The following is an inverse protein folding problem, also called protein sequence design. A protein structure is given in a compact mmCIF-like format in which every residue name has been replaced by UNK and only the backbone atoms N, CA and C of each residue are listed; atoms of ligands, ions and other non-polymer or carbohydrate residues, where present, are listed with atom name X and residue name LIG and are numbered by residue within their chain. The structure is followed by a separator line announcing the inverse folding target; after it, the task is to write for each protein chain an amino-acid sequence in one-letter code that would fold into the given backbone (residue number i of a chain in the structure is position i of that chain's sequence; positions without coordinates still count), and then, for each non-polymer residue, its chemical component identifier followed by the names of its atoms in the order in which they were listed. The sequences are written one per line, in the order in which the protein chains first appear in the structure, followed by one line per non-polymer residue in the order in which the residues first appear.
data_IF_989976996177
#
_entry.id   IF_989976996177
#
_cell.length_a   1.000
_cell.length_b   1.000
_cell.length_c   1.000
_cell.angle_alpha   90.00
_cell.angle_beta   90.00
_cell.angle_gamma   90.00
#
_symmetry.space_group_name_H-M   'P 1'
#
loop_
_entity.id
_entity.type
_entity.pdbx_description
1 polymer ?
#
# COMPACT_ATOMS: atom_id res chain seq x y z
N UNK A 1 24.35 -7.07 -20.25
CA UNK A 1 25.96 -7.04 -21.11
C UNK A 1 26.48 -7.86 -21.73
N UNK A 2 25.95 -9.66 -20.62
CA UNK A 2 25.97 -10.61 -20.89
C UNK A 2 25.17 -11.41 -22.11
N UNK A 3 23.92 -11.18 -21.53
CA UNK A 3 22.90 -11.57 -22.32
C UNK A 3 22.37 -12.86 -21.31
N UNK A 4 23.09 -13.28 -20.16
CA UNK A 4 22.86 -14.14 -19.57
C UNK A 4 22.87 -13.92 -17.75
N UNK A 5 21.76 -14.59 -17.17
CA UNK A 5 21.92 -14.12 -15.64
C UNK A 5 21.75 -16.02 -14.99
N UNK A 6 23.19 -16.20 -14.25
CA UNK A 6 23.74 -17.27 -13.74
C UNK A 6 23.86 -18.42 -14.54
N UNK A 7 23.78 -18.06 -15.70
CA UNK A 7 24.11 -19.31 -16.70
C UNK A 7 22.63 -19.56 -17.50
N UNK A 8 21.96 -18.65 -17.33
CA UNK A 8 20.53 -18.57 -18.18
C UNK A 8 20.83 -17.88 -19.06
N UNK A 9 20.28 -18.08 -20.30
CA UNK A 9 19.80 -17.50 -21.49
C UNK A 9 18.73 -16.44 -20.93
N UNK A 10 18.84 -15.16 -21.35
CA UNK A 10 17.42 -14.24 -21.64
C UNK A 10 17.61 -13.66 -22.64
N UNK A 11 16.22 -13.11 -22.93
CA UNK A 11 15.92 -12.67 -24.58
C UNK A 11 16.23 -11.16 -24.30
N UNK A 12 16.78 -10.73 -25.96
CA UNK A 12 17.55 -9.51 -25.95
C UNK A 12 16.60 -8.60 -27.06
N UNK A 13 16.40 -7.04 -26.63
CA UNK A 13 16.30 -6.33 -26.18
C UNK A 13 15.40 -7.08 -24.52
N UNK A 14 16.22 -6.79 -23.51
CA UNK A 14 14.84 -6.56 -22.53
C UNK A 14 15.28 -5.45 -21.72
N UNK A 15 13.76 -4.42 -21.60
CA UNK A 15 13.85 -3.24 -20.82
C UNK A 15 13.44 -3.80 -19.44
N UNK A 16 13.31 -2.41 -19.05
CA UNK A 16 13.50 -2.70 -16.87
C UNK A 16 11.66 -2.96 -17.06
N UNK A 17 11.47 -3.89 -16.17
CA UNK A 17 10.13 -4.30 -15.36
C UNK A 17 9.34 -5.38 -16.71
N UNK A 18 10.24 -5.95 -17.47
CA UNK A 18 9.98 -6.63 -18.72
C UNK A 18 9.66 -8.48 -18.26
N UNK A 19 8.38 -8.97 -18.11
CA UNK A 19 8.57 -10.48 -17.99
C UNK A 19 9.67 -11.57 -18.45
N UNK A 20 10.10 -12.21 -17.17
CA UNK A 20 10.98 -13.73 -18.41
C UNK A 20 10.25 -14.40 -19.29
N UNK A 21 10.35 -15.07 -19.88
CA UNK A 21 9.68 -16.57 -20.42
C UNK A 21 9.32 -17.14 -19.00
N UNK A 22 10.53 -17.66 -18.32
CA UNK A 22 9.60 -19.09 -17.51
C UNK A 22 10.48 -17.99 -16.09
N UNK A 23 10.69 -18.83 -14.96
CA UNK A 23 10.85 -18.50 -13.62
C UNK A 23 12.66 -19.30 -13.69
N UNK A 24 13.17 -18.12 -13.28
CA UNK A 24 15.02 -18.52 -13.29
C UNK A 24 15.49 -18.28 -11.95
N UNK A 25 15.85 -19.46 -11.68
CA UNK A 25 16.41 -19.71 -10.27
C UNK A 25 18.21 -18.89 -10.60
N UNK A 26 18.28 -17.92 -9.76
CA UNK A 26 19.24 -17.19 -9.40
C UNK A 26 20.27 -17.24 -8.27
N UNK A 27 20.83 -18.68 -7.72
CA UNK A 27 21.47 -18.98 -6.34
C UNK A 27 22.32 -17.97 -6.23
N UNK A 28 22.78 -18.03 -4.96
CA UNK A 28 23.70 -17.12 -4.28
C UNK A 28 24.87 -17.32 -3.14
N UNK A 29 25.48 -17.26 -2.73
CA UNK A 29 26.17 -17.67 -1.60
C UNK A 29 25.44 -16.65 -0.91
N UNK A 30 25.60 -17.28 0.72
CA UNK A 30 25.41 -16.23 2.00
C UNK A 30 26.76 -15.41 2.79
N UNK A 31 26.92 -14.48 2.49
CA UNK A 31 28.16 -14.00 2.70
C UNK A 31 27.83 -13.60 4.62
N UNK A 32 28.76 -13.79 5.16
CA UNK A 32 28.43 -13.56 6.72
C UNK A 32 29.26 -11.99 6.67
N UNK A 33 30.17 -11.59 5.76
CA UNK A 33 30.65 -9.79 5.61
C UNK A 33 30.81 -9.85 4.26
N UNK A 34 29.86 -8.71 3.44
CA UNK A 34 30.00 -8.28 1.94
C UNK A 34 28.70 -8.43 1.55
N UNK A 35 28.93 -8.71 0.52
CA UNK A 35 27.94 -8.96 -0.68
C UNK A 35 27.84 -10.46 -1.14
N UNK A 36 26.75 -10.83 -1.34
CA UNK A 36 26.18 -12.59 -1.57
C UNK A 36 26.60 -12.22 -3.13
N UNK A 37 27.47 -13.76 -3.61
CA UNK A 37 28.10 -13.41 -5.08
C UNK A 37 27.05 -14.60 -5.57
N UNK A 38 26.44 -14.60 -7.04
CA UNK A 38 26.38 -15.48 -7.76
C UNK A 38 26.98 -16.91 -8.27
N UNK A 39 26.09 -18.02 -7.87
CA UNK A 39 26.56 -18.94 -8.59
C UNK A 39 25.63 -19.53 -9.49
N UNK A 40 26.68 -20.39 -10.16
CA UNK A 40 25.76 -21.27 -11.46
C UNK A 40 24.21 -22.27 -10.98
N UNK A 41 23.70 -21.66 -11.73
CA UNK A 41 22.06 -22.58 -11.65
C UNK A 41 22.37 -24.09 -12.24
N UNK A 42 22.85 -24.12 -12.80
CA UNK A 42 23.38 -26.09 -13.29
C UNK A 42 24.15 -26.38 -12.08
N UNK A 43 24.82 -25.49 -11.57
CA UNK A 43 25.79 -26.19 -10.70
C UNK A 43 25.24 -26.92 -9.24
N UNK A 44 24.23 -26.21 -8.75
CA UNK A 44 23.61 -25.74 -7.66
C UNK A 44 22.39 -26.67 -7.85
N UNK A 45 21.42 -26.86 -9.22
CA UNK A 45 20.23 -27.86 -9.53
C UNK A 45 21.14 -29.44 -9.22
N UNK A 46 22.50 -29.54 -9.71
CA UNK A 46 23.09 -30.79 -9.91
C UNK A 46 23.23 -31.15 -8.37
N UNK A 47 24.00 -30.39 -7.38
CA UNK A 47 23.95 -30.43 -6.15
C UNK A 47 22.74 -30.58 -5.13
N UNK A 48 21.78 -30.14 -5.51
CA UNK A 48 20.58 -29.76 -4.72
C UNK A 48 19.11 -29.87 -5.81
N UNK A 49 19.08 -31.07 -6.40
CA UNK A 49 18.00 -31.08 -7.25
C UNK A 49 16.56 -30.74 -6.75
N UNK A 50 16.51 -31.70 -5.12
CA UNK A 50 15.17 -31.20 -4.84
C UNK A 50 14.97 -30.22 -3.84
N UNK A 51 15.80 -29.82 -3.33
CA UNK A 51 15.61 -28.23 -2.86
C UNK A 51 15.00 -27.30 -3.83
N UNK A 52 15.94 -27.03 -5.32
CA UNK A 52 16.01 -26.17 -6.30
C UNK A 52 14.41 -26.41 -6.73
N UNK A 53 13.62 -27.57 -7.13
CA UNK A 53 12.61 -27.77 -7.67
C UNK A 53 11.79 -27.35 -6.30
N UNK A 54 11.39 -27.32 -5.26
CA UNK A 54 10.90 -27.25 -4.21
C UNK A 54 10.95 -25.67 -4.12
N UNK A 55 11.68 -24.75 -4.20
CA UNK A 55 11.82 -23.42 -4.26
C UNK A 55 11.34 -23.06 -5.92
N UNK A 56 11.39 -23.24 -7.15
CA UNK A 56 10.98 -23.20 -7.68
C UNK A 56 9.42 -23.24 -7.96
N UNK A 57 8.78 -23.98 -7.28
CA UNK A 57 7.49 -24.89 -7.07
C UNK A 57 7.29 -23.59 -6.06
N UNK A 58 7.46 -23.24 -5.07
CA UNK A 58 7.17 -22.16 -4.57
C UNK A 58 7.07 -20.57 -4.83
N UNK A 59 8.10 -20.33 -5.65
CA UNK A 59 8.22 -19.17 -6.85
C UNK A 59 6.74 -19.37 -7.53
N UNK A 60 6.69 -20.31 -8.08
CA UNK A 60 5.64 -20.13 -9.18
C UNK A 60 3.76 -20.03 -8.52
N UNK A 61 3.40 -21.13 -7.35
CA UNK A 61 2.68 -21.04 -6.09
C UNK A 61 2.32 -19.38 -5.88
N UNK A 62 3.27 -18.59 -5.97
CA UNK A 62 3.16 -17.45 -5.37
C UNK A 62 2.80 -16.60 -5.97
N UNK A 63 3.65 -16.07 -7.00
CA UNK A 63 3.65 -15.65 -8.53
C UNK A 63 2.07 -15.97 -8.77
N UNK A 64 1.44 -17.22 -9.05
CA UNK A 64 0.17 -17.20 -9.27
C UNK A 64 -0.83 -16.54 -8.82
N UNK A 65 -0.79 -16.79 -7.34
CA UNK A 65 -1.68 -16.21 -6.12
C UNK A 65 -1.26 -14.58 -6.51
N UNK A 66 -0.26 -14.18 -6.10
CA UNK A 66 0.09 -13.05 -6.80
C UNK A 66 -1.10 -11.97 -8.03
N UNK A 67 -0.66 -12.80 -8.86
CA UNK A 67 -1.34 -12.35 -9.99
C UNK A 67 -3.13 -12.37 -9.76
N UNK A 68 -3.60 -13.72 -9.12
CA UNK A 68 -5.08 -13.35 -8.49
C UNK A 68 -5.55 -11.92 -7.74
N UNK A 69 -4.57 -11.54 -7.20
CA UNK A 69 -4.67 -10.69 -6.14
C UNK A 69 -4.35 -9.38 -6.61
N UNK A 70 -4.11 -9.32 -8.00
CA UNK A 70 -3.85 -8.05 -8.58
C UNK A 70 -2.61 -7.63 -8.44
N UNK A 71 -2.05 -8.32 -8.32
CA UNK A 71 0.10 -7.63 -8.00
C UNK A 71 0.59 -8.74 -8.72
N UNK A 72 2.25 -8.09 -9.25
CA UNK A 72 2.71 -9.07 -9.46
C UNK A 72 4.26 -9.17 -8.75
N UNK A 73 4.30 -10.32 -8.68
CA UNK A 73 5.41 -10.95 -8.01
C UNK A 73 7.07 -10.48 -9.09
N UNK A 74 7.59 -9.62 -8.35
CA UNK A 74 9.50 -9.35 -9.57
C UNK A 74 9.46 -10.25 -9.81
N UNK A 75 10.06 -10.80 -8.28
CA UNK A 75 11.39 -11.61 -7.65
C UNK A 75 10.56 -11.74 -6.35
N UNK A 76 11.80 -13.27 -6.08
CA UNK A 76 12.08 -13.23 -4.32
C UNK A 76 12.99 -13.98 -4.06
N UNK A 77 13.87 -13.34 -2.63
CA UNK A 77 14.58 -14.38 -2.27
C UNK A 77 13.70 -15.49 -1.38
N UNK A 78 14.54 -16.65 -1.40
CA UNK A 78 13.92 -17.82 -0.53
C UNK A 78 15.57 -18.53 0.03
N UNK A 79 14.71 -18.75 1.55
CA UNK A 79 15.98 -19.60 1.92
C UNK A 79 15.68 -21.01 2.25
N UNK A 80 16.67 -22.07 1.79
CA UNK A 80 16.26 -23.75 1.97
C UNK A 80 17.69 -23.98 2.97
N UNK A 81 17.27 -24.83 3.97
CA UNK A 81 18.23 -25.97 4.67
C UNK A 81 17.13 -27.70 3.98
N UNK A 82 16.77 -28.41 5.04
CA UNK A 82 16.40 -29.09 4.59
C UNK A 82 14.61 -29.14 4.67
N UNK A 83 14.24 -27.81 5.02
CA UNK A 83 13.08 -27.41 4.90
C UNK A 83 13.06 -25.52 4.17
N UNK A 84 12.30 -24.95 3.48
CA UNK A 84 11.98 -23.56 3.70
C UNK A 84 12.37 -22.89 4.59
N UNK A 85 12.83 -21.99 5.30
CA UNK A 85 13.40 -21.53 5.82
C UNK A 85 13.34 -20.07 5.91
N UNK A 86 13.65 -19.18 7.31
CA UNK A 86 13.40 -17.81 7.19
C UNK A 86 11.84 -16.87 6.77
N UNK A 87 12.22 -16.24 6.11
CA UNK A 87 10.52 -15.27 5.56
C UNK A 87 10.34 -15.87 3.80
N UNK A 88 8.96 -15.74 4.29
CA UNK A 88 8.53 -16.10 2.23
C UNK A 88 7.75 -15.11 2.07
N UNK A 89 7.57 -14.11 1.34
CA UNK A 89 6.66 -13.68 0.49
C UNK A 89 6.89 -12.09 1.50
N UNK A 90 7.63 -11.81 2.50
CA UNK A 90 7.98 -10.45 2.93
C UNK A 90 8.11 -9.63 1.83
N UNK A 91 7.63 -8.32 1.73
CA UNK A 91 8.08 -7.60 1.29
C UNK A 91 9.30 -6.86 1.90
N UNK A 92 10.43 -7.59 2.83
CA UNK A 92 11.91 -7.68 2.74
C UNK A 92 12.08 -8.68 1.56
N UNK A 93 11.78 -9.68 1.80
CA UNK A 93 12.73 -10.76 0.58
C UNK A 93 11.80 -10.67 -0.73
N UNK A 94 11.05 -10.19 -0.80
CA UNK A 94 10.21 -10.04 -2.35
C UNK A 94 10.03 -8.59 -2.91
N UNK A 95 10.04 -8.43 -4.63
CA UNK A 95 9.15 -7.45 -4.32
C UNK A 95 8.31 -7.21 -5.19
N UNK A 96 7.12 -6.55 -5.20
CA UNK A 96 5.66 -6.12 -5.67
C UNK A 96 5.68 -5.38 -6.71
N UNK A 97 4.85 -5.10 -7.31
CA UNK A 97 4.33 -4.44 -8.46
C UNK A 97 2.67 -4.20 -8.33
N UNK A 98 1.83 -3.24 -8.52
CA UNK A 98 0.26 -3.60 -8.71
C UNK A 98 0.50 -4.03 -10.24
N UNK A 99 -0.38 -4.88 -10.34
CA UNK A 99 -0.48 -4.92 -11.64
C UNK A 99 -1.32 -4.09 -12.45
N UNK A 100 -2.29 -2.90 -12.11
CA UNK A 100 -2.49 -1.87 -13.28
C UNK A 100 -1.00 -1.39 -13.52
N UNK A 101 -0.44 -0.68 -12.64
CA UNK A 101 0.57 0.20 -12.78
C UNK A 101 1.50 -0.90 -13.84
N UNK A 102 2.15 -1.82 -13.25
CA UNK A 102 2.61 -2.89 -13.95
C UNK A 102 2.32 -2.81 -15.85
N UNK A 103 1.14 -3.06 -16.53
CA UNK A 103 0.04 -3.10 -17.16
C UNK A 103 0.37 -1.86 -18.13
N UNK A 104 0.26 -0.99 -17.13
CA UNK A 104 0.56 0.53 -17.77
C UNK A 104 1.96 1.27 -18.56
N UNK A 105 2.67 0.59 -17.62
CA UNK A 105 4.03 0.83 -17.64
C UNK A 105 4.84 -0.01 -19.01
N UNK A 106 3.46 -1.01 -19.20
CA UNK A 106 3.95 -1.97 -20.71
C UNK A 106 3.49 -1.14 -22.01
N UNK A 107 2.30 -0.41 -21.60
CA UNK A 107 1.68 0.42 -23.39
C UNK A 107 2.79 1.42 -23.94
N UNK A 108 3.68 2.13 -23.02
CA UNK A 108 5.04 2.61 -23.29
C UNK A 108 6.01 2.10 -24.48
N UNK A 109 6.45 2.88 -25.14
CA UNK A 109 7.74 1.94 -26.30
C UNK A 109 9.26 1.62 -25.30
N UNK A 110 8.98 3.06 -24.02
CA UNK A 110 10.23 3.01 -23.04
C UNK A 110 9.56 2.38 -22.11
N UNK A 111 9.71 0.91 -21.67
CA UNK A 111 9.42 0.82 -20.83
C UNK A 111 10.35 0.25 -18.94
N UNK A 112 9.37 0.16 -18.04
CA UNK A 112 10.29 0.76 -16.74
C UNK A 112 9.20 0.32 -15.53
N UNK A 113 10.17 -0.21 -14.75
CA UNK A 113 9.60 -0.84 -13.42
C UNK A 113 8.91 0.25 -13.26
N UNK A 114 7.45 0.00 -12.21
CA UNK A 114 6.64 0.63 -11.84
C UNK A 114 7.29 0.83 -9.98
N UNK A 115 6.60 1.61 -9.13
CA UNK A 115 7.34 2.30 -8.18
C UNK A 115 6.69 0.50 -7.16
N UNK A 116 8.13 0.13 -6.36
CA UNK A 116 7.85 -1.20 -5.57
C UNK A 116 7.46 -1.18 -4.57
N UNK A 117 6.47 -2.17 -3.82
CA UNK A 117 5.80 -2.02 -2.67
C UNK A 117 6.29 -2.83 -1.62
N UNK A 118 7.44 -2.63 -1.88
CA UNK A 118 8.76 -2.98 -1.04
C UNK A 118 9.76 -2.33 -0.25
N UNK A 119 10.91 -2.84 0.30
CA UNK A 119 12.10 -2.33 0.76
C UNK A 119 12.84 -1.43 -0.15
N UNK A 120 12.34 -1.29 -1.06
CA UNK A 120 13.12 -0.51 -2.36
C UNK A 120 12.96 1.11 -2.03
N UNK A 121 12.05 1.57 -1.30
CA UNK A 121 11.75 2.50 -0.87
C UNK A 121 13.09 3.13 0.14
N UNK A 122 12.69 2.56 1.18
CA UNK A 122 14.11 2.25 2.05
C UNK A 122 15.76 2.34 2.09
N UNK A 123 16.21 1.58 0.77
CA UNK A 123 17.00 1.15 0.09
C UNK A 123 17.53 2.94 -1.20
N UNK A 124 16.11 3.49 -1.89
CA UNK A 124 16.76 4.91 -2.59
C UNK A 124 16.71 5.80 -1.67
N UNK A 125 16.41 5.74 -0.55
CA UNK A 125 16.54 6.69 0.68
C UNK A 125 17.94 6.86 0.85
N UNK A 126 18.42 5.31 1.43
CA UNK A 126 19.30 4.76 2.14
C UNK A 126 20.86 5.51 1.06
N UNK A 127 20.25 5.11 -0.36
CA UNK A 127 21.63 5.82 -1.06
C UNK A 127 22.04 6.79 -1.45
N UNK A 128 20.91 7.81 -0.82
CA UNK A 128 20.69 9.10 -1.06
C UNK A 128 21.54 10.13 0.15
N UNK A 129 21.71 9.51 0.95
CA UNK A 129 22.41 9.80 2.17
C UNK A 129 23.53 8.90 2.76
N UNK A 130 24.04 7.89 0.97
CA UNK A 130 25.37 7.44 0.54
C UNK A 130 26.17 6.55 1.84
N UNK A 131 24.67 5.84 2.23
CA UNK A 131 24.90 4.83 3.66
C UNK A 131 25.62 3.18 2.54
N UNK A 132 25.31 3.37 1.51
CA UNK A 132 25.66 2.56 0.61
C UNK A 132 27.22 2.44 0.26
N UNK A 133 27.99 3.82 0.51
CA UNK A 133 29.28 3.67 0.28
C UNK A 133 29.95 3.85 1.81
N UNK A 134 29.19 3.31 2.86
CA UNK A 134 30.09 3.67 3.86
C UNK A 134 30.65 1.49 4.59
N UNK A 135 31.14 1.70 5.49
CA UNK A 135 32.05 0.02 5.42
C UNK A 135 31.21 -0.12 6.66
N UNK A 136 30.59 -1.41 6.48
CA UNK A 136 29.66 -1.82 7.69
C UNK A 136 30.95 -2.28 8.84
N UNK A 137 32.59 -2.26 8.08
CA UNK A 137 33.05 -3.15 9.33
C UNK A 137 34.20 -2.13 10.17
N UNK A 138 33.79 -0.75 9.91
CA UNK A 138 34.55 0.10 10.26
C UNK A 138 33.60 0.97 11.46
N UNK A 139 34.41 0.39 12.75
CA UNK A 139 32.91 1.10 13.90
C UNK A 139 32.74 2.34 13.50
N UNK A 140 33.38 3.70 13.36
CA UNK A 140 32.85 4.77 12.75
C UNK A 140 31.58 5.08 12.00
N UNK A 141 31.95 4.04 10.76
CA UNK A 141 30.82 4.09 10.50
C UNK A 141 29.60 3.65 10.46
N UNK A 142 29.64 2.68 11.28
CA UNK A 142 28.65 1.98 12.19
C UNK A 142 27.68 3.35 12.98
N UNK A 143 28.86 4.04 13.61
CA UNK A 143 28.13 5.05 15.00
C UNK A 143 27.78 5.96 13.51
N UNK A 144 28.10 6.40 12.31
CA UNK A 144 27.80 7.47 11.63
C UNK A 144 25.94 7.06 11.42
N UNK A 145 26.12 5.80 10.63
CA UNK A 145 24.75 5.37 10.31
C UNK A 145 23.95 5.64 11.30
N UNK A 146 24.23 4.84 12.46
CA UNK A 146 22.83 4.70 13.72
C UNK A 146 22.55 5.99 14.19
N UNK A 147 23.66 6.97 13.68
CA UNK A 147 23.28 8.44 14.16
C UNK A 147 22.30 8.92 13.26
N UNK A 148 21.66 8.37 12.34
CA UNK A 148 20.77 8.85 11.27
C UNK A 148 19.53 8.61 11.76
N UNK A 149 18.72 10.15 11.85
CA UNK A 149 17.29 9.67 11.80
C UNK A 149 16.36 9.77 10.57
N UNK A 150 16.02 8.41 10.70
CA UNK A 150 15.11 8.20 9.64
C UNK A 150 13.79 9.07 9.64
N UNK A 151 13.81 9.75 8.26
CA UNK A 151 12.53 11.02 8.15
C UNK A 151 11.04 9.71 8.44
N UNK A 152 10.31 10.55 9.44
CA UNK A 152 8.83 10.07 9.60
C UNK A 152 8.08 9.47 8.81
N UNK A 153 8.41 10.25 7.36
CA UNK A 153 7.40 9.69 6.34
C UNK A 153 7.86 8.94 5.62
N UNK A 154 9.24 8.62 5.36
CA UNK A 154 9.32 7.38 4.85
C UNK A 154 9.52 6.48 5.73
N UNK A 155 9.09 6.39 7.14
CA UNK A 155 8.40 5.19 8.05
C UNK A 155 7.37 4.89 7.78
N UNK A 156 6.53 6.03 7.50
CA UNK A 156 4.80 5.74 7.32
C UNK A 156 5.19 4.89 6.28
N UNK A 157 5.12 5.71 4.97
CA UNK A 157 5.54 5.44 3.85
C UNK A 157 5.44 3.85 3.33
N UNK A 158 6.80 3.23 3.96
CA UNK A 158 6.77 2.07 4.03
C UNK A 158 6.07 1.01 4.76
N UNK A 159 4.96 1.81 5.93
CA UNK A 159 4.49 0.89 6.75
C UNK A 159 3.47 0.63 6.24
N UNK A 160 2.81 1.71 5.40
CA UNK A 160 1.67 1.44 4.19
C UNK A 160 2.05 0.26 3.42
N UNK A 161 2.73 0.46 2.29
CA UNK A 161 3.40 -0.50 1.20
C UNK A 161 2.92 -1.57 2.24
N UNK A 162 3.64 -1.83 3.08
CA UNK A 162 4.31 -3.56 3.61
C UNK A 162 2.36 -3.66 4.32
N UNK A 163 1.95 -3.39 5.02
CA UNK A 163 0.16 -3.34 4.88
C UNK A 163 -0.61 -3.45 3.80
N UNK A 164 0.00 -2.75 3.06
CA UNK A 164 -1.11 -2.81 2.14
C UNK A 164 -1.00 -3.87 0.90
N UNK A 165 0.28 -4.74 0.78
CA UNK A 165 0.60 -5.68 0.14
C UNK A 165 0.39 -6.88 1.15
N UNK A 166 0.15 -6.64 2.29
CA UNK A 166 0.13 -7.88 2.92
C UNK A 166 -1.77 -7.55 3.43
N UNK A 167 -2.39 -7.01 3.36
CA UNK A 167 -4.10 -7.23 2.88
C UNK A 167 -4.12 -7.79 1.70
N UNK A 168 -3.62 -7.35 0.35
CA UNK A 168 -3.93 -7.50 -1.10
C UNK A 168 -3.64 -9.05 -0.85
N UNK A 169 -2.47 -9.36 -0.17
CA UNK A 169 -2.32 -11.16 -0.23
C UNK A 169 -2.92 -11.98 0.22
N UNK A 170 -3.33 -11.44 1.66
CA UNK A 170 -4.01 -12.18 2.94
C UNK A 170 -5.68 -11.82 2.52
N UNK A 171 -5.79 -10.86 1.65
CA UNK A 171 -7.33 -10.24 2.08
C UNK A 171 -7.74 -10.00 3.81
N UNK A 172 -7.17 -9.76 4.58
CA UNK A 172 -7.32 -9.45 5.96
C UNK A 172 -6.59 -7.99 6.46
N UNK A 173 -6.69 -7.49 7.10
CA UNK A 173 -6.04 -6.28 7.65
C UNK A 173 -4.74 -6.59 8.76
N UNK A 174 -3.35 -6.40 8.71
CA UNK A 174 -2.87 -7.23 9.88
C UNK A 174 -3.61 -6.37 11.55
N UNK A 175 -4.09 -6.32 11.92
CA UNK A 175 -5.13 -5.80 12.94
C UNK A 175 -6.42 -7.37 12.87
N UNK A 176 -6.52 -7.56 11.88
CA UNK A 176 -7.49 -8.92 12.19
C UNK A 176 -6.98 -9.91 12.61
N UNK A 177 -5.79 -9.84 11.49
CA UNK A 177 -4.74 -11.14 11.46
C UNK A 177 -4.12 -11.25 12.65
N UNK A 178 -3.61 -10.91 13.65
CA UNK A 178 -3.47 -10.32 14.88
C UNK A 178 -4.13 -10.82 15.91
N UNK A 179 -5.37 -10.31 15.84
CA UNK A 179 -6.47 -10.85 16.84
C UNK A 179 -6.96 -12.25 16.47
N UNK A 180 -7.27 -12.43 15.54
CA UNK A 180 -8.29 -13.20 15.28
C UNK A 180 -7.03 -14.89 14.88
N UNK A 181 -6.26 -14.63 14.25
CA UNK A 181 -4.87 -15.51 14.01
C UNK A 181 -4.17 -15.94 14.62
N UNK A 182 -3.27 -15.05 15.28
CA UNK A 182 -2.37 -14.74 16.82
C UNK A 182 -2.96 -14.84 17.56
N UNK A 183 -3.93 -14.82 18.73
CA UNK A 183 -4.38 -14.51 19.77
C UNK A 183 -3.96 -12.84 20.38
N UNK A 184 -3.25 -12.19 19.40
CA UNK A 184 -2.64 -10.75 20.08
C UNK A 184 -3.82 -9.92 20.73
N UNK A 185 -3.87 -9.36 21.33
CA UNK A 185 -4.83 -8.45 22.17
C UNK A 185 -5.05 -6.96 20.71
N UNK A 186 -6.07 -6.53 20.64
CA UNK A 186 -6.38 -5.53 19.94
C UNK A 186 -5.87 -3.98 20.59
N UNK A 187 -5.53 -3.24 20.23
CA UNK A 187 -4.98 -1.62 20.54
C UNK A 187 -6.63 -1.28 21.21
N UNK A 188 -6.48 -1.16 22.52
CA UNK A 188 -7.49 -0.46 23.46
C UNK A 188 -8.07 0.83 23.17
N UNK A 189 -6.99 1.85 22.16
CA UNK A 189 -7.51 3.26 22.55
C UNK A 189 -8.63 3.76 21.82
N UNK A 190 -9.25 4.50 22.11
CA UNK A 190 -10.65 4.95 21.62
C UNK A 190 -10.34 5.68 20.24
N UNK A 191 -10.61 5.08 19.16
CA UNK A 191 -10.03 6.16 17.92
C UNK A 191 -11.12 7.17 17.74
N UNK A 192 -10.43 8.60 16.75
CA UNK A 192 -10.72 9.35 16.41
C UNK A 192 -10.99 9.44 14.89
N UNK A 193 -12.27 10.19 15.33
CA UNK A 193 -12.44 9.27 13.41
C UNK A 193 -13.42 11.47 13.30
N UNK A 194 -13.00 11.55 12.25
CA UNK A 194 -13.44 12.96 11.45
C UNK A 194 -14.71 12.74 10.20
N UNK A 195 -15.79 13.44 10.72
CA UNK A 195 -16.87 13.13 9.63
C UNK A 195 -17.10 14.45 8.93
N UNK A 196 -16.78 13.93 7.90
CA UNK A 196 -17.36 15.11 6.55
C UNK A 196 -18.45 15.23 5.81
N UNK A 197 -18.96 16.13 5.93
CA UNK A 197 -20.10 16.25 4.98
C UNK A 197 -20.14 17.52 3.78
N UNK A 198 -19.98 17.05 2.69
CA UNK A 198 -20.04 17.92 1.20
C UNK A 198 -21.13 19.12 1.68
N UNK A 199 -22.02 18.96 2.38
CA UNK A 199 -23.21 19.95 2.56
C UNK A 199 -24.16 19.65 4.04
N UNK A 200 -25.10 20.62 4.70
CA UNK A 200 -25.87 20.76 5.46
C UNK A 200 -26.75 20.12 5.42
N UNK A 201 -27.22 20.38 4.16
CA UNK A 201 -28.62 19.46 3.42
C UNK A 201 -28.34 17.86 3.55
N UNK A 202 -26.97 17.21 3.27
CA UNK A 202 -26.64 16.18 3.81
C UNK A 202 -27.15 15.49 5.21
N UNK A 203 -26.49 16.16 6.04
CA UNK A 203 -26.77 16.02 7.48
C UNK A 203 -27.83 16.18 7.65
N UNK A 204 -29.21 16.89 7.17
CA UNK A 204 -30.49 17.28 7.80
C UNK A 204 -31.00 16.59 6.90
N UNK A 205 -31.35 15.15 6.26
CA UNK A 205 -32.06 14.70 5.17
C UNK A 205 -32.33 13.16 5.79
N UNK A 206 -31.16 12.93 7.25
CA UNK A 206 -31.80 11.53 8.16
C UNK A 206 -31.48 11.60 9.18
N UNK A 207 -32.72 11.86 10.14
CA UNK A 207 -32.37 11.49 11.67
C UNK A 207 -31.66 10.13 12.13
N UNK A 208 -32.22 9.11 11.61
CA UNK A 208 -31.11 7.80 11.92
C UNK A 208 -29.85 7.73 11.81
N UNK A 209 -29.37 8.58 11.34
CA UNK A 209 -27.77 9.01 11.07
C UNK A 209 -27.21 9.30 12.53
N UNK A 210 -27.89 10.30 12.50
CA UNK A 210 -27.84 10.65 13.80
C UNK A 210 -27.61 10.13 14.75
N UNK A 211 -28.47 8.72 15.38
CA UNK A 211 -28.58 7.59 16.34
C UNK A 211 -27.73 7.18 15.93
N UNK A 212 -27.17 6.63 14.42
CA UNK A 212 -25.68 5.74 14.92
C UNK A 212 -24.85 6.54 14.95
N UNK A 213 -23.99 7.96 14.20
CA UNK A 213 -23.30 8.26 15.13
C UNK A 213 -23.54 8.77 16.54
N UNK A 214 -24.12 8.76 17.16
CA UNK A 214 -24.47 9.20 18.35
C UNK A 214 -24.41 7.53 19.32
N UNK A 215 -24.48 6.27 18.65
CA UNK A 215 -24.25 5.15 19.05
C UNK A 215 -22.72 4.85 18.97
N UNK A 216 -21.84 5.23 17.97
CA UNK A 216 -20.73 5.22 17.62
C UNK A 216 -19.89 6.08 18.38
N UNK A 217 -20.25 7.26 19.15
CA UNK A 217 -19.89 8.06 19.60
C UNK A 217 -19.39 7.48 21.25
N UNK A 218 -19.79 6.02 21.33
CA UNK A 218 -19.42 5.30 22.71
C UNK A 218 -18.29 4.61 22.53
N UNK A 219 -17.88 4.14 21.65
CA UNK A 219 -16.80 3.30 21.43
C UNK A 219 -15.51 4.39 20.72
N UNK A 220 -15.98 5.15 20.04
CA UNK A 220 -14.78 6.02 18.79
C UNK A 220 -15.33 7.78 19.38
N UNK A 221 -13.87 8.75 19.40
CA UNK A 221 -14.06 9.68 19.45
C UNK A 221 -14.45 10.44 18.27
N UNK A 222 -15.84 10.68 17.95
CA UNK A 222 -16.18 11.45 16.69
C UNK A 222 -16.91 13.16 16.13
N UNK A 223 -15.97 13.36 15.60
CA UNK A 223 -16.34 15.19 15.20
C UNK A 223 -16.90 15.07 13.57
N UNK A 224 -18.43 15.63 13.82
CA UNK A 224 -18.64 16.13 12.61
C UNK A 224 -18.55 17.14 11.98
N UNK A 225 -18.04 17.64 10.94
CA UNK A 225 -17.74 18.42 9.75
C UNK A 225 -18.62 18.88 9.01
N UNK A 226 -18.96 20.41 8.25
CA UNK A 226 -19.39 20.65 7.01
C UNK A 226 -18.30 21.22 6.11
N UNK A 227 -17.76 20.79 4.93
CA UNK A 227 -17.10 21.31 4.42
C UNK A 227 -17.05 21.02 2.71
N UNK A 228 -16.70 22.27 2.23
CA UNK A 228 -17.40 22.28 0.32
C UNK A 228 -16.17 22.07 0.00
N UNK A 229 -15.10 21.89 -1.30
CA UNK A 229 -14.57 22.12 -2.03
C UNK A 229 -15.10 22.92 -3.03
N UNK A 230 -16.10 23.26 -3.32
CA UNK A 230 -16.46 24.10 -4.48
C UNK A 230 -16.92 25.57 -3.38
N UNK A 231 -17.43 25.43 -2.38
CA UNK A 231 -17.49 26.66 -2.06
C UNK A 231 -16.66 27.76 -1.22
N UNK A 232 -15.58 26.33 -0.25
CA UNK A 232 -14.86 27.07 0.75
C UNK A 232 -13.59 26.30 0.76
N UNK A 233 -12.98 26.15 -0.57
CA UNK A 233 -11.58 25.18 -0.30
C UNK A 233 -10.79 25.63 0.46
N UNK A 234 -10.45 27.07 0.60
CA UNK A 234 -9.50 26.84 2.03
C UNK A 234 -9.50 26.13 3.53
N UNK A 235 -10.82 26.35 3.88
CA UNK A 235 -11.51 25.88 4.70
C UNK A 235 -10.98 24.53 4.82
N UNK A 236 -11.35 23.36 3.73
CA UNK A 236 -10.54 21.93 3.33
C UNK A 236 -9.10 22.18 3.88
N UNK A 237 -8.34 23.23 2.65
CA UNK A 237 -6.88 23.16 3.07
C UNK A 237 -6.54 23.20 4.76
N UNK A 238 -7.19 24.09 5.62
CA UNK A 238 -6.91 24.30 6.81
C UNK A 238 -7.34 23.38 7.89
N UNK A 239 -8.72 22.81 7.41
CA UNK A 239 -8.75 21.19 7.99
C UNK A 239 -7.98 20.03 7.95
N UNK A 240 -7.51 19.88 6.43
CA UNK A 240 -6.07 19.06 6.39
C UNK A 240 -5.04 18.84 6.85
N UNK A 241 -4.46 20.49 7.63
CA UNK A 241 -3.37 21.01 7.92
C UNK A 241 -3.57 20.47 9.59
N UNK A 242 -4.32 20.82 10.24
CA UNK A 242 -5.18 20.87 11.61
C UNK A 242 -5.56 19.76 12.15
N UNK A 243 -6.51 19.17 11.50
CA UNK A 243 -7.37 17.76 12.13
C UNK A 243 -6.73 16.83 12.45
N UNK A 244 -6.84 16.41 13.74
CA UNK A 244 -6.30 15.38 14.59
C UNK A 244 -7.23 14.29 14.34
N UNK A 245 -6.99 12.64 13.54
CA UNK A 245 -7.84 11.84 13.06
C UNK A 245 -7.50 10.69 13.10
N UNK A 246 -7.72 9.54 13.64
CA UNK A 246 -7.20 8.23 12.75
C UNK A 246 -8.29 8.17 11.39
N UNK A 247 -9.11 8.26 11.44
CA UNK A 247 -9.10 8.09 9.87
C UNK A 247 -10.95 9.40 10.09
N UNK A 248 -10.81 10.12 8.16
CA UNK A 248 -11.65 10.74 8.07
C UNK A 248 -12.75 10.14 6.99
N UNK A 249 -13.70 10.02 7.06
CA UNK A 249 -15.30 9.88 6.22
C UNK A 249 -15.69 10.99 5.69
N UNK A 250 -15.47 10.57 4.44
CA UNK A 250 -16.48 11.90 3.35
C UNK A 250 -17.15 11.42 2.83
N UNK A 251 -18.59 12.18 3.35
CA UNK A 251 -20.10 12.01 2.93
C UNK A 251 -20.39 12.94 2.18
N UNK A 252 -20.75 12.89 0.79
CA UNK A 252 -21.37 13.67 -0.35
C UNK A 252 -22.31 12.91 -1.40
N UNK A 253 -23.11 13.70 -2.14
CA UNK A 253 -23.70 13.41 -3.70
C UNK A 253 -22.80 13.96 -4.84
N UNK A 254 -23.91 13.04 -5.92
CA UNK A 254 -23.37 13.89 -7.32
C UNK A 254 -22.29 14.06 -7.33
N UNK A 255 -21.19 14.98 -8.29
CA UNK A 255 -19.85 15.63 -7.74
C UNK A 255 -19.45 15.38 -6.88
N UNK A 256 -18.90 13.98 -6.22
CA UNK A 256 -18.04 14.02 -4.91
C UNK A 256 -17.02 14.20 -4.91
N UNK A 257 -16.29 14.99 -4.91
CA UNK A 257 -14.42 15.51 -5.02
C UNK A 257 -14.15 15.27 -3.75
N UNK A 258 -15.16 15.31 -3.09
CA UNK A 258 -14.36 15.95 -1.59
C UNK A 258 -13.53 14.94 -0.92
N UNK A 259 -13.44 13.69 -0.89
CA UNK A 259 -12.47 12.70 -0.66
C UNK A 259 -11.50 13.01 -1.23
N UNK A 260 -10.78 13.21 -2.73
CA UNK A 260 -10.20 13.13 -3.38
C UNK A 260 -9.33 13.97 -2.89
N UNK A 261 -9.87 15.37 -2.94
CA UNK A 261 -9.43 16.92 -2.66
C UNK A 261 -8.93 16.78 -1.48
N UNK A 262 -9.47 16.13 -0.21
CA UNK A 262 -8.85 16.19 1.13
C UNK A 262 -7.82 15.21 1.09
N UNK A 263 -8.08 14.16 0.81
CA UNK A 263 -6.97 13.24 0.54
C UNK A 263 -5.22 13.98 -0.23
N UNK A 264 -5.58 14.59 -0.96
CA UNK A 264 -4.76 15.39 -1.80
C UNK A 264 -3.99 15.95 -0.82
N UNK A 265 -4.54 17.37 0.12
CA UNK A 265 -4.24 18.24 0.52
C UNK A 265 -3.16 17.55 2.10
N UNK A 266 -3.92 16.29 2.59
CA UNK A 266 -3.29 15.69 3.60
C UNK A 266 -1.96 15.36 2.96
N UNK A 267 -1.85 14.53 2.12
CA UNK A 267 -0.57 14.29 1.83
C UNK A 267 0.52 15.25 1.13
N UNK A 268 -0.27 16.52 0.56
CA UNK A 268 0.95 17.89 0.22
C UNK A 268 1.22 17.70 2.05
N UNK A 269 0.28 18.15 2.89
CA UNK A 269 0.90 18.20 4.54
C UNK A 269 1.98 17.15 5.03
N UNK A 270 2.51 16.59 4.10
CA UNK A 270 2.79 15.00 4.55
C UNK A 270 1.91 14.37 5.68
N UNK A 271 0.50 14.13 6.02
CA UNK A 271 0.04 13.42 6.58
C UNK A 271 -0.48 12.15 6.01
N UNK A 272 -0.73 11.08 6.64
CA UNK A 272 -1.12 9.69 6.26
C UNK A 272 -2.74 9.13 6.53
N UNK A 273 -3.10 10.42 6.85
CA UNK A 273 -4.75 10.15 7.30
C UNK A 273 -5.59 9.12 6.57
N UNK A 274 -5.73 8.23 6.57
CA UNK A 274 -6.72 7.42 5.83
C UNK A 274 -8.18 8.48 5.48
N UNK A 275 -8.65 8.61 3.81
CA UNK A 275 -9.64 9.07 3.90
C UNK A 275 -10.42 7.90 3.13
N UNK A 276 -12.13 8.18 3.66
CA UNK A 276 -12.70 7.37 3.33
C UNK A 276 -13.93 7.82 2.50
N UNK A 277 -14.19 7.59 1.28
CA UNK A 277 -15.63 7.99 0.51
C UNK A 277 -16.66 7.31 0.44
N UNK A 278 -18.09 8.01 1.12
CA UNK A 278 -19.04 7.35 1.46
C UNK A 278 -20.03 8.27 0.34
N UNK A 279 -20.25 7.61 -0.76
CA UNK A 279 -21.73 8.15 -1.78
C UNK A 279 -22.74 8.02 -1.52
N UNK A 280 -23.71 8.75 -0.77
CA UNK A 280 -24.86 9.13 -0.88
C UNK A 280 -25.89 9.36 -2.36
N UNK A 281 -26.94 9.12 -1.99
CA UNK A 281 -28.32 8.72 -2.88
C UNK A 281 -28.95 7.50 -2.69
N UNK A 282 -29.98 8.24 -3.66
CA UNK A 282 -31.43 6.85 -3.37
C UNK A 282 -31.03 5.77 -4.61
N UNK A 283 -30.93 4.23 -4.17
CA UNK A 283 -30.82 3.48 -4.83
C UNK A 283 -30.84 3.78 -6.34
N UNK A 284 -30.06 3.33 -7.26
CA UNK A 284 -30.57 3.56 -9.10
C UNK A 284 -30.83 4.94 -9.20
N UNK A 285 -30.54 6.07 -8.45
CA UNK A 285 -30.38 7.06 -8.74
C UNK A 285 -29.09 7.84 -9.44
N UNK A 286 -29.21 8.65 -10.64
CA UNK A 286 -27.44 8.94 -11.41
C UNK A 286 -27.30 9.98 -9.89
N UNK A 287 -27.76 10.78 -9.08
CA UNK A 287 -26.68 11.70 -8.06
C UNK A 287 -25.96 10.23 -7.29
N UNK A 288 -26.13 9.42 -7.07
CA UNK A 288 -25.54 8.06 -6.37
C UNK A 288 -24.74 7.75 -6.96
N UNK A 289 -25.02 7.44 -8.71
CA UNK A 289 -24.33 6.05 -9.71
C UNK A 289 -23.34 7.65 -9.54
N UNK A 290 -23.33 9.06 -10.05
CA UNK A 290 -22.20 10.20 -10.05
C UNK A 290 -21.21 10.38 -9.09
N UNK A 291 -21.29 9.72 -7.60
CA UNK A 291 -20.68 10.13 -6.63
C UNK A 291 -20.18 8.78 -6.44
N UNK A 292 -20.46 7.41 -6.82
CA UNK A 292 -19.34 6.35 -6.89
C UNK A 292 -18.55 6.60 -8.35
N UNK A 293 -18.57 7.00 -9.35
CA UNK A 293 -17.77 7.32 -10.13
C UNK A 293 -16.77 8.16 -9.79
N UNK A 294 -17.40 9.27 -9.07
CA UNK A 294 -16.57 10.38 -8.59
C UNK A 294 -15.18 9.55 -7.69
N UNK A 295 -15.42 8.55 -7.13
CA UNK A 295 -14.80 8.05 -5.88
C UNK A 295 -13.78 6.85 -7.14
N UNK A 296 -14.30 6.30 -7.50
CA UNK A 296 -13.46 5.40 -8.86
C UNK A 296 -12.63 5.94 -9.45
N UNK A 297 -12.72 6.78 -10.22
CA UNK A 297 -12.03 7.21 -11.33
C UNK A 297 -10.67 8.71 -10.23
N UNK A 298 -10.77 8.33 -9.48
CA UNK A 298 -9.79 9.41 -9.01
C UNK A 298 -8.31 8.59 -9.27
N UNK A 299 -7.68 9.50 -10.10
CA UNK A 299 -6.12 8.90 -10.53
C UNK A 299 -5.31 8.10 -9.23
N UNK A 300 -4.81 7.10 -9.73
CA UNK A 300 -4.15 5.80 -7.98
C UNK A 300 -4.93 5.64 -6.89
N UNK A 301 -6.48 6.21 -7.24
CA UNK A 301 -7.65 5.02 -6.24
C UNK A 301 -7.25 5.87 -4.59
N UNK A 302 -6.82 6.81 -4.12
CA UNK A 302 -5.96 6.89 -3.57
C UNK A 302 -6.66 6.94 -1.70
N UNK A 303 -8.26 7.15 -2.10
CA UNK A 303 -9.39 6.94 -0.67
C UNK A 303 -9.83 5.44 -0.92
N UNK A 304 -9.79 4.82 0.34
CA UNK A 304 -10.20 3.84 1.13
C UNK A 304 -11.68 3.49 0.42
N UNK A 305 -11.73 2.63 -0.64
CA UNK A 305 -12.70 1.89 -0.73
C UNK A 305 -13.86 0.80 0.41
N UNK A 306 -14.62 0.17 0.03
CA UNK A 306 -15.43 -1.14 0.65
C UNK A 306 -15.05 -2.41 0.02
N UNK A 307 -13.62 -2.58 0.05
CA UNK A 307 -12.77 -3.47 -1.36
C UNK A 307 -12.89 -5.13 -0.65
N UNK A 308 -13.42 -4.95 0.91
CA UNK A 308 -13.84 -6.17 1.84
C UNK A 308 -14.88 -6.95 1.35
N UNK A 309 -15.76 -6.12 1.64
CA UNK A 309 -17.17 -6.76 1.52
C UNK A 309 -17.59 -6.45 -0.03
N UNK A 310 -17.77 -5.47 -0.91
CA UNK A 310 -18.05 -4.98 -2.05
C UNK A 310 -17.46 -5.14 -2.65
N UNK A 311 -16.17 -4.62 -2.97
CA UNK A 311 -15.27 -4.12 -4.25
C UNK A 311 -15.35 -2.90 -4.94
N UNK A 312 -16.45 -2.05 -3.94
CA UNK A 312 -17.35 -1.12 -4.70
C UNK A 312 -17.18 0.30 -3.43
N UNK A 313 -16.86 1.75 -4.31
CA UNK A 313 -16.82 2.75 -2.99
C UNK A 313 -18.02 2.62 -1.83
N UNK A 314 -18.07 2.64 -0.71
CA UNK A 314 -18.97 2.53 0.38
C UNK A 314 -19.79 3.59 -0.32
N UNK A 315 -21.15 3.19 0.21
CA UNK A 315 -22.93 3.68 -0.41
C UNK A 315 -23.55 3.66 0.59
N UNK A 316 -24.61 4.61 0.81
CA UNK A 316 -25.23 4.84 1.73
C UNK A 316 -25.35 5.41 3.32
N UNK A 317 -26.03 5.25 3.66
CA UNK A 317 -25.93 5.02 5.39
C UNK A 317 -25.25 3.93 5.93
N UNK A 318 -25.40 2.26 5.00
CA UNK A 318 -25.19 1.31 5.45
C UNK A 318 -23.52 1.29 4.96
N UNK A 319 -23.41 1.72 4.02
CA UNK A 319 -21.62 2.33 4.44
C UNK A 319 -21.06 2.92 4.97
N UNK A 320 -21.80 3.58 5.56
CA UNK A 320 -21.50 4.65 6.96
C UNK A 320 -20.89 3.82 7.62
N UNK A 321 -21.86 2.85 8.43
CA UNK A 321 -21.83 1.89 9.50
C UNK A 321 -20.96 0.74 9.58
N UNK A 322 -20.40 0.50 7.76
CA UNK A 322 -19.15 -0.57 7.62
C UNK A 322 -18.40 0.25 8.01
N UNK A 323 -17.68 1.62 7.44
CA UNK A 323 -17.11 2.52 7.86
C UNK A 323 -16.48 2.41 8.90
N UNK A 324 -17.42 3.00 9.85
CA UNK A 324 -17.23 3.04 11.12
C UNK A 324 -16.56 2.09 11.75
N UNK A 325 -17.50 0.70 11.50
CA UNK A 325 -17.57 -0.10 12.54
C UNK A 325 -15.54 -0.65 12.01
N UNK A 326 -15.42 -0.57 11.04
CA UNK A 326 -13.86 -0.70 10.32
C UNK A 326 -12.92 0.31 10.98
N UNK A 327 -13.26 0.90 10.69
CA UNK A 327 -12.48 2.45 11.48
C UNK A 327 -11.96 1.87 13.61
N UNK A 328 -12.91 1.65 13.83
CA UNK A 328 -13.18 1.48 15.40
C UNK A 328 -12.57 0.42 15.78
N UNK A 329 -12.91 -0.74 14.68
CA UNK A 329 -11.90 -1.99 15.03
C UNK A 329 -10.65 -1.91 14.45
N UNK A 330 -10.37 -1.29 14.08
CA UNK A 330 -8.83 -1.05 13.19
C UNK A 330 -8.76 -2.21 11.94
N UNK A 331 -9.75 -2.71 11.16
CA UNK A 331 -9.92 -3.30 10.32
C UNK A 331 -9.81 -2.13 8.79
N UNK A 332 -9.73 -1.22 8.99
CA UNK A 332 -9.44 -0.53 7.39
C UNK A 332 -8.61 -0.81 6.50
N UNK A 333 -9.07 -1.41 5.37
CA UNK A 333 -8.04 -1.53 4.08
C UNK A 333 -7.16 -0.31 4.65
N UNK A 334 -5.63 -0.17 3.96
CA UNK A 334 -4.41 0.49 4.13
C UNK A 334 -5.17 1.05 2.72
N UNK A 335 -4.82 2.11 2.28
CA UNK A 335 -4.95 3.58 1.19
C UNK A 335 -4.35 2.68 0.25
N UNK A 336 -4.11 2.89 -0.88
CA UNK A 336 -3.09 2.41 -2.15
C UNK A 336 -1.77 3.65 -1.73
N UNK A 337 -0.87 3.17 -1.39
CA UNK A 337 0.14 3.72 -1.64
C UNK A 337 0.84 4.45 -2.96
N UNK A 338 0.67 5.94 -2.73
CA UNK A 338 0.92 6.88 -3.33
C UNK A 338 2.63 6.77 -3.76
N UNK A 339 2.79 6.92 -5.36
CA UNK A 339 4.01 7.20 -5.61
C UNK A 339 4.84 8.79 -5.20
N UNK A 340 5.65 8.83 -4.62
CA UNK A 340 5.87 10.50 -4.12
C UNK A 340 6.26 11.37 -5.46
N UNK A 341 5.17 12.30 -6.08
CA UNK A 341 5.12 12.54 -6.74
C UNK A 341 6.56 14.56 -6.45
N UNK A 342 6.86 14.30 -5.38
CA UNK A 342 7.71 15.05 -5.03
C UNK A 342 9.12 15.11 -5.91
N UNK A 343 9.74 13.75 -6.31
CA UNK A 343 10.72 13.33 -7.15
C UNK A 343 10.79 13.75 -8.47
N UNK A 344 9.29 14.36 -8.89
CA UNK A 344 9.26 14.98 -10.43
C UNK A 344 9.62 16.60 -10.48
N UNK A 345 9.39 16.92 -9.02
CA UNK A 345 9.67 18.58 -8.63
C UNK A 345 10.77 19.24 -7.77
N UNK A 346 11.59 18.07 -7.37
CA UNK A 346 13.26 18.84 -7.16
C UNK A 346 14.19 18.29 -8.08
N UNK A 347 13.49 18.09 -9.40
CA UNK A 347 14.58 17.75 -10.51
C UNK A 347 14.40 18.91 -11.36
N UNK A 348 13.50 20.07 -10.93
CA UNK A 348 13.68 21.48 -11.78
C UNK A 348 14.00 22.41 -10.94
#
# INVERSE_FOLDING_TARGET
ETGTICGHAVPVPLQDGDELPYIMDTPTTKAIEGHDENLSAAEIRAQYPQQTYTLLQVCQIARHHCRQCGIVLADTKLEMSNVVCDEVLTPDSSRFWLLPDWLESRKSSVRRAPSALDKQLVREWGKRYAINTLDPSNPDHVVQVHSIAVPDNLLRQTAQAYRYIFWRLTGKTLEMYLRNVMGVGADTQLKTIAIVFGSKSDVEKNPEMCNHIASARRTANINVHILSCHRNPEQVRSFAEDVSADAIICLGSKSFALPGVLDAWLYACCRSIPVIGVALGEPGSESLAAAVQSIKELPGQPVVMDEIDTGQPYQRWSGLVRALDRVITGELPPAKPREDVRHIYHCL
#
